data_IF_386119874984
#
_entry.id   IF_386119874984
#
_cell.length_a   1.000
_cell.length_b   1.000
_cell.length_c   1.000
_cell.angle_alpha   90.00
_cell.angle_beta   90.00
_cell.angle_gamma   90.00
#
_symmetry.space_group_name_H-M   'P 1'
#
loop_
_entity.id
_entity.type
_entity.pdbx_description
1 polymer ?
#
# COMPACT_ATOMS: atom_id res chain seq x y z
N UNK A 1 -13.89 -17.46 -13.80
CA UNK A 1 -13.45 -16.45 -12.66
C UNK A 1 -14.15 -14.82 -13.26
N UNK A 2 -14.18 -14.47 -12.73
CA UNK A 2 -14.91 -12.80 -13.15
C UNK A 2 -13.50 -11.95 -13.38
N UNK A 3 -13.47 -11.31 -14.50
CA UNK A 3 -12.59 -10.41 -15.33
C UNK A 3 -12.80 -9.00 -14.41
N UNK A 4 -11.32 -8.87 -13.99
CA UNK A 4 -10.97 -7.27 -13.95
C UNK A 4 -11.37 -6.30 -14.55
N UNK A 5 -12.53 -5.10 -13.76
CA UNK A 5 -13.14 -3.94 -14.42
C UNK A 5 -12.99 -3.01 -14.17
N UNK A 6 -11.97 -2.14 -14.58
CA UNK A 6 -11.46 -0.86 -14.19
C UNK A 6 -11.70 -0.08 -15.40
N UNK A 7 -13.16 0.82 -15.45
CA UNK A 7 -13.24 1.53 -16.58
C UNK A 7 -13.46 2.99 -16.02
N UNK A 8 -13.10 3.66 -15.02
CA UNK A 8 -13.05 4.88 -14.59
C UNK A 8 -12.31 4.61 -13.23
N UNK A 9 -11.67 6.48 -12.96
CA UNK A 9 -10.40 6.23 -12.31
C UNK A 9 -11.62 6.84 -10.70
N UNK A 10 -12.49 7.88 -11.02
CA UNK A 10 -13.07 8.29 -10.25
C UNK A 10 -14.63 7.61 -9.42
N UNK A 11 -14.92 6.43 -10.35
CA UNK A 11 -16.39 5.66 -10.34
C UNK A 11 -16.20 5.28 -8.52
N UNK A 12 -17.24 4.58 -8.25
CA UNK A 12 -17.23 4.00 -6.72
C UNK A 12 -16.34 2.83 -6.83
N UNK A 13 -15.38 3.02 -6.03
CA UNK A 13 -14.56 1.59 -5.44
C UNK A 13 -15.34 0.57 -5.12
N UNK A 14 -15.11 -0.89 -5.53
CA UNK A 14 -15.64 -1.79 -5.62
C UNK A 14 -15.05 -2.58 -4.38
N UNK A 15 -13.77 -3.01 -5.31
CA UNK A 15 -12.46 -3.74 -4.87
C UNK A 15 -11.40 -3.08 -5.06
N UNK A 16 -10.40 -3.02 -4.11
CA UNK A 16 -8.57 -2.79 -4.02
C UNK A 16 -7.86 -3.66 -3.59
N UNK A 17 -6.57 -3.71 -3.92
CA UNK A 17 -5.04 -4.41 -3.86
C UNK A 17 -4.51 -3.76 -2.86
N UNK A 18 -3.77 -3.89 -1.72
CA UNK A 18 -2.86 -3.19 -1.33
C UNK A 18 -2.09 -4.69 -0.57
N UNK A 19 -0.89 -3.64 -0.51
CA UNK A 19 -0.14 -4.61 0.22
C UNK A 19 0.67 -3.52 1.60
N UNK A 20 0.33 -4.45 2.74
CA UNK A 20 1.56 -3.74 4.05
C UNK A 20 2.65 -4.02 4.34
N UNK A 21 3.16 -2.26 4.36
CA UNK A 21 4.99 -2.42 4.50
C UNK A 21 5.53 -3.37 5.53
N UNK A 22 6.40 -3.67 5.09
CA UNK A 22 7.42 -5.21 5.51
C UNK A 22 8.36 -4.92 5.78
N UNK A 23 9.65 -5.51 5.90
CA UNK A 23 11.06 -5.47 6.22
C UNK A 23 11.67 -5.27 4.73
N UNK A 24 11.63 -4.88 3.88
CA UNK A 24 11.61 -4.90 2.87
C UNK A 24 12.33 -3.00 2.71
N UNK A 25 11.14 -2.64 3.61
CA UNK A 25 11.77 -0.94 3.95
C UNK A 25 12.73 -0.55 5.04
N UNK A 26 13.48 -1.65 5.55
CA UNK A 26 14.34 -2.05 6.52
C UNK A 26 15.15 -2.29 5.45
N UNK A 27 15.90 -2.85 4.34
CA UNK A 27 16.46 -2.64 3.47
C UNK A 27 17.25 -1.11 2.71
N UNK A 28 16.17 -0.14 3.17
CA UNK A 28 16.50 1.46 2.45
C UNK A 28 17.77 1.88 3.10
N UNK A 29 18.95 2.20 3.19
CA UNK A 29 19.82 2.72 3.84
C UNK A 29 20.09 4.76 3.06
N UNK A 30 20.49 5.31 4.16
CA UNK A 30 20.96 6.57 3.57
C UNK A 30 21.68 6.37 1.60
N UNK A 31 22.56 5.61 2.07
CA UNK A 31 23.40 5.32 0.69
C UNK A 31 22.93 3.95 -0.62
N UNK A 32 21.34 3.64 -0.23
CA UNK A 32 21.30 3.05 -0.87
C UNK A 32 19.51 3.57 -0.96
N UNK A 33 19.37 4.62 -1.10
CA UNK A 33 17.44 4.92 -0.91
C UNK A 33 17.62 5.60 -2.36
N UNK A 34 18.01 5.68 -3.08
CA UNK A 34 17.85 5.95 -4.81
C UNK A 34 18.04 5.06 -5.57
N UNK A 35 18.78 3.94 -4.68
CA UNK A 35 18.48 2.88 -5.88
C UNK A 35 17.42 2.08 -5.42
N UNK A 36 16.61 1.91 -4.48
CA UNK A 36 15.45 1.76 -3.68
C UNK A 36 14.12 2.45 -4.31
N UNK A 37 14.19 4.03 -4.74
CA UNK A 37 13.60 4.68 -5.49
C UNK A 37 13.19 5.19 -4.18
N UNK A 38 13.39 5.33 -2.78
CA UNK A 38 12.61 6.70 -1.72
C UNK A 38 13.45 7.57 -1.77
N UNK A 39 12.90 8.85 -1.70
CA UNK A 39 13.24 9.94 -0.69
C UNK A 39 14.35 10.14 -0.01
N UNK A 40 13.36 9.48 1.66
CA UNK A 40 13.82 9.37 2.48
C UNK A 40 14.18 8.33 3.13
N UNK A 41 14.69 7.71 4.17
CA UNK A 41 14.51 6.18 5.69
C UNK A 41 13.15 6.28 5.96
N UNK A 42 12.41 5.60 5.59
CA UNK A 42 11.12 4.91 6.34
C UNK A 42 11.05 4.33 7.88
N UNK A 43 10.71 4.83 8.73
CA UNK A 43 9.87 4.48 9.96
C UNK A 43 8.81 3.38 9.74
N UNK A 44 9.62 2.21 9.93
CA UNK A 44 8.51 0.81 9.32
C UNK A 44 7.45 0.44 10.12
N UNK A 45 7.69 1.22 11.51
CA UNK A 45 6.19 1.09 12.47
C UNK A 45 5.25 2.10 12.56
N UNK A 46 5.85 3.35 11.92
CA UNK A 46 5.10 4.32 11.42
C UNK A 46 4.41 4.37 10.08
N UNK A 47 5.43 3.44 9.23
CA UNK A 47 4.43 3.23 7.91
C UNK A 47 3.33 2.34 8.35
N UNK A 48 3.59 1.58 9.01
CA UNK A 48 2.66 0.11 8.98
C UNK A 48 1.63 0.95 9.88
N UNK A 49 1.97 1.70 10.78
CA UNK A 49 0.39 2.32 11.16
C UNK A 49 -0.70 3.10 10.34
N UNK A 50 0.61 4.19 9.90
CA UNK A 50 -0.99 4.92 8.41
C UNK A 50 -0.83 4.01 7.56
N UNK A 51 -0.40 2.78 6.89
CA UNK A 51 -0.94 1.84 6.08
C UNK A 51 -2.28 1.28 6.75
N UNK A 52 -2.54 0.70 8.11
CA UNK A 52 -3.58 0.35 9.05
C UNK A 52 -4.36 1.67 8.88
N UNK A 53 -3.99 2.66 8.89
CA UNK A 53 -5.71 3.61 9.10
C UNK A 53 -5.24 3.65 7.88
N UNK A 54 -4.73 3.73 6.42
CA UNK A 54 -5.51 3.73 5.36
C UNK A 54 -6.53 2.66 4.69
N UNK A 55 -6.01 1.41 5.00
CA UNK A 55 -7.14 0.02 5.01
C UNK A 55 -8.01 0.36 5.63
N UNK A 56 -8.27 0.73 7.17
CA UNK A 56 -9.66 0.83 7.74
C UNK A 56 -10.18 1.50 7.41
N UNK A 57 -10.02 3.16 6.26
CA UNK A 57 -10.69 4.04 5.51
C UNK A 57 -11.59 2.93 4.79
N UNK A 58 -10.89 2.70 3.45
CA UNK A 58 -11.21 1.53 2.70
C UNK A 58 -11.67 -0.03 2.51
N UNK A 59 -12.05 0.00 3.80
CA UNK A 59 -12.69 -1.02 4.61
C UNK A 59 -14.21 -1.02 4.75
N UNK A 60 -14.22 0.46 4.98
CA UNK A 60 -15.54 1.21 4.84
C UNK A 60 -16.37 1.03 3.55
N UNK A 61 -15.60 1.14 2.57
CA UNK A 61 -16.08 1.49 1.27
C UNK A 61 -15.95 0.30 0.10
N UNK A 62 -14.81 -0.36 0.21
CA UNK A 62 -14.72 -1.34 -0.40
C UNK A 62 -14.48 -3.06 -0.58
N UNK A 63 -14.31 -3.58 -0.77
CA UNK A 63 -13.55 -4.88 -0.48
C UNK A 63 -11.82 -5.03 -0.44
N UNK A 64 -11.14 -4.98 0.36
CA UNK A 64 -9.76 -5.28 0.55
C UNK A 64 -9.52 -6.10 0.45
N UNK A 65 -7.78 -6.73 -0.67
CA UNK A 65 -7.78 -7.34 -0.70
C UNK A 65 -6.10 -7.51 -0.64
N UNK A 66 -5.23 -8.19 0.19
CA UNK A 66 -4.05 -7.74 0.66
C UNK A 66 -3.19 -9.04 0.31
N UNK A 67 -2.20 -8.64 -0.86
CA UNK A 67 -0.85 -9.27 -1.51
C UNK A 67 0.08 -9.29 -0.04
N UNK A 68 0.64 -10.42 -0.19
CA UNK A 68 1.43 -11.35 0.81
C UNK A 68 2.90 -11.15 0.45
#
# INVERSE_FOLDING_TARGET
MARVHVTSEIGSLRAVLVHTPGRELVAVTPGSREDYLYDDIIDLELAQREHHRFVAVLERFAQVYEVR
#
